data_IF_678747632805
#
_entry.id   IF_678747632805
#
_cell.length_a   1.000
_cell.length_b   1.000
_cell.length_c   1.000
_cell.angle_alpha   90.00
_cell.angle_beta   90.00
_cell.angle_gamma   90.00
#
_symmetry.space_group_name_H-M   'P 1'
#
loop_
_entity.id
_entity.type
_entity.pdbx_description
1 polymer ?
#
# COMPACT_ATOMS: atom_id res chain seq x y z
N UNK A 1 12.20 -24.95 -32.83
CA UNK A 1 12.51 -23.90 -31.93
C UNK A 1 11.92 -23.12 -31.75
N UNK A 2 11.49 -21.87 -32.57
CA UNK A 2 10.63 -20.53 -32.78
C UNK A 2 9.36 -20.41 -32.05
N UNK A 3 8.58 -21.66 -32.48
CA UNK A 3 7.39 -21.48 -32.21
C UNK A 3 6.75 -21.56 -30.89
N UNK A 4 7.71 -22.16 -29.93
CA UNK A 4 7.50 -22.46 -28.17
C UNK A 4 7.66 -21.04 -27.69
N UNK A 5 8.40 -20.13 -28.24
CA UNK A 5 8.72 -18.60 -27.84
C UNK A 5 8.40 -17.68 -28.05
N UNK A 6 7.28 -18.00 -29.33
CA UNK A 6 6.38 -17.24 -29.93
C UNK A 6 5.06 -17.02 -28.85
N UNK A 7 4.72 -18.15 -28.35
CA UNK A 7 3.55 -18.99 -27.81
C UNK A 7 3.91 -18.28 -26.16
N UNK A 8 4.80 -18.69 -25.61
CA UNK A 8 5.30 -17.77 -24.61
C UNK A 8 5.19 -16.62 -24.79
N UNK A 9 6.23 -15.61 -25.07
CA UNK A 9 6.11 -14.40 -25.67
C UNK A 9 4.30 -13.81 -25.64
N UNK A 10 3.61 -14.64 -26.04
CA UNK A 10 1.82 -13.91 -26.69
C UNK A 10 1.50 -14.16 -24.77
N UNK A 11 1.89 -15.56 -23.92
CA UNK A 11 1.32 -15.42 -23.21
C UNK A 11 1.58 -14.07 -21.79
N UNK A 12 2.96 -13.88 -21.73
CA UNK A 12 3.27 -13.15 -20.92
C UNK A 12 3.08 -11.54 -21.05
N UNK A 13 3.01 -11.66 -22.79
CA UNK A 13 1.65 -9.95 -22.63
C UNK A 13 0.86 -9.93 -21.96
N UNK A 14 -0.05 -11.20 -22.58
CA UNK A 14 -1.72 -11.18 -21.62
C UNK A 14 -1.36 -10.89 -20.32
N UNK A 15 -0.35 -11.76 -19.51
CA UNK A 15 0.04 -11.64 -18.09
C UNK A 15 0.36 -10.23 -17.71
N UNK A 16 1.56 -9.62 -18.59
CA UNK A 16 1.66 -7.87 -18.45
C UNK A 16 0.11 -6.91 -18.83
N UNK A 17 -0.60 -6.97 -19.94
CA UNK A 17 -1.65 -6.30 -19.83
C UNK A 17 -2.42 -6.58 -18.57
N UNK A 18 -2.74 -7.50 -18.10
CA UNK A 18 -3.69 -7.70 -16.98
C UNK A 18 -2.92 -6.95 -15.81
N UNK A 19 -1.61 -7.12 -15.78
CA UNK A 19 -1.18 -6.44 -13.95
C UNK A 19 -1.51 -5.04 -14.44
N UNK A 20 -0.89 -4.51 -15.63
CA UNK A 20 -0.94 -2.98 -16.06
C UNK A 20 -2.71 -2.13 -15.58
N UNK A 21 -3.64 -3.15 -16.19
CA UNK A 21 -4.86 -3.48 -15.52
C UNK A 21 -4.98 -3.06 -14.05
N UNK A 22 -5.03 -4.11 -13.39
CA UNK A 22 -4.70 -3.98 -12.01
C UNK A 22 -4.52 -2.87 -11.29
N UNK A 23 -2.92 -2.34 -11.88
CA UNK A 23 -2.15 -1.07 -11.36
C UNK A 23 -3.36 -0.24 -11.73
N UNK A 24 -3.35 0.55 -12.87
CA UNK A 24 -4.51 1.67 -12.87
C UNK A 24 -5.43 1.44 -12.00
N UNK A 25 -6.14 0.44 -12.04
CA UNK A 25 -7.61 0.83 -11.27
C UNK A 25 -7.29 0.93 -10.03
N UNK A 26 -6.14 0.25 -9.36
CA UNK A 26 -5.78 0.58 -7.76
C UNK A 26 -5.67 2.19 -7.60
N UNK A 27 -4.98 2.45 -8.58
CA UNK A 27 -4.65 3.92 -8.61
C UNK A 27 -5.69 4.97 -8.33
N UNK A 28 -6.59 4.60 -9.82
CA UNK A 28 -8.09 5.10 -9.91
C UNK A 28 -8.68 4.80 -8.45
N UNK A 29 -8.83 4.42 -7.97
CA UNK A 29 -9.56 3.90 -6.86
C UNK A 29 -9.12 4.67 -5.56
N UNK A 30 -8.00 4.59 -5.61
CA UNK A 30 -6.94 5.77 -4.37
C UNK A 30 -7.25 7.23 -4.70
N UNK A 31 -7.20 7.49 -5.59
CA UNK A 31 -7.39 8.92 -5.99
C UNK A 31 -9.00 9.37 -5.62
N UNK A 32 -9.85 8.57 -6.25
CA UNK A 32 -11.50 9.02 -5.53
C UNK A 32 -11.32 8.92 -4.30
N UNK A 33 -11.07 7.61 -3.49
CA UNK A 33 -10.93 7.91 -1.98
C UNK A 33 -10.43 8.94 -1.61
N UNK A 34 -9.54 9.71 -2.19
CA UNK A 34 -8.80 10.60 -1.31
C UNK A 34 -7.52 10.20 -0.76
N UNK A 35 -7.51 8.75 -0.60
CA UNK A 35 -6.53 7.92 0.14
C UNK A 35 -5.10 7.91 -0.74
N UNK A 36 -4.23 8.39 0.73
CA UNK A 36 -2.71 8.23 -0.19
C UNK A 36 -1.84 6.93 0.55
N UNK A 37 -0.82 6.18 -0.07
CA UNK A 37 -0.17 4.85 0.68
C UNK A 37 0.22 5.20 1.94
N UNK A 38 0.52 4.40 3.00
CA UNK A 38 0.81 5.16 3.98
C UNK A 38 2.88 5.02 3.24
N UNK A 39 3.23 5.75 4.13
CA UNK A 39 4.40 5.99 4.12
C UNK A 39 5.67 5.45 4.89
N UNK A 40 4.94 4.92 6.36
CA UNK A 40 5.73 3.81 7.01
C UNK A 40 5.58 2.40 6.63
N UNK A 41 4.83 1.64 6.37
CA UNK A 41 4.88 0.70 5.98
C UNK A 41 4.23 0.13 4.69
N UNK A 42 4.44 1.21 3.67
CA UNK A 42 3.73 1.18 2.08
C UNK A 42 2.74 0.51 1.62
N UNK A 43 2.16 0.59 2.31
CA UNK A 43 1.10 -0.46 1.85
C UNK A 43 1.09 -1.65 2.21
N UNK A 44 1.87 -2.09 2.97
CA UNK A 44 2.00 -3.66 3.72
C UNK A 44 1.15 -4.29 4.82
N UNK A 45 1.06 -2.43 5.63
CA UNK A 45 0.30 -2.83 6.80
C UNK A 45 0.94 -3.20 7.92
N UNK A 46 1.74 -3.38 8.39
CA UNK A 46 3.00 -4.12 9.35
C UNK A 46 4.09 -2.99 9.35
N UNK A 47 4.42 -2.87 10.59
CA UNK A 47 5.82 -2.37 10.84
C UNK A 47 7.14 -3.04 10.65
N UNK A 48 7.99 -2.55 9.85
CA UNK A 48 9.25 -2.90 9.18
C UNK A 48 10.30 -2.91 10.04
N UNK A 49 9.94 -2.21 11.33
CA UNK A 49 11.22 -2.64 12.83
C UNK A 49 10.25 -2.10 13.61
N UNK A 50 10.68 -2.06 14.66
CA UNK A 50 10.31 -1.79 15.82
C UNK A 50 10.59 -0.36 16.29
N UNK A 51 9.74 0.59 16.28
CA UNK A 51 9.46 2.49 16.31
C UNK A 51 9.18 2.32 18.24
N UNK A 52 9.73 3.44 18.30
CA UNK A 52 9.38 4.34 19.87
C UNK A 52 9.76 2.98 21.05
N UNK A 53 11.08 3.26 20.94
CA UNK A 53 11.64 2.16 21.93
C UNK A 53 10.81 0.75 21.94
N UNK A 54 10.30 -0.07 21.06
CA UNK A 54 9.92 -1.34 20.78
C UNK A 54 8.42 -1.35 21.32
N UNK A 55 8.17 -0.31 21.47
CA UNK A 55 6.24 0.11 22.32
C UNK A 55 5.26 -0.29 20.99
N UNK A 56 6.20 -0.49 19.57
CA UNK A 56 5.25 -0.97 18.70
C UNK A 56 6.48 -1.97 17.54
N UNK A 57 6.26 -2.92 17.69
CA UNK A 57 7.39 -3.95 17.52
C UNK A 57 7.55 -4.16 15.77
N UNK A 58 8.05 -4.68 15.06
CA UNK A 58 8.46 -5.12 13.60
C UNK A 58 7.00 -6.02 13.89
N UNK A 59 6.54 -6.52 12.36
CA UNK A 59 5.74 -7.22 12.02
C UNK A 59 4.13 -7.14 12.97
N UNK A 60 3.84 -6.68 13.76
CA UNK A 60 3.01 -6.10 14.29
C UNK A 60 2.29 -4.69 12.90
N UNK A 61 0.89 -4.22 13.63
CA UNK A 61 0.03 -3.22 12.88
C UNK A 61 0.82 -2.15 12.82
N UNK A 62 0.96 -1.38 11.49
CA UNK A 62 1.76 0.19 11.44
C UNK A 62 1.15 0.73 12.11
N UNK A 63 2.36 1.40 13.44
CA UNK A 63 1.82 2.11 13.97
C UNK A 63 1.15 3.54 13.37
N UNK A 64 1.26 3.64 12.48
CA UNK A 64 0.24 5.78 11.61
C UNK A 64 -0.55 4.73 11.21
N UNK A 65 -0.80 3.62 10.87
CA UNK A 65 -2.06 3.25 9.69
C UNK A 65 -2.96 2.39 10.67
N UNK A 66 -2.59 1.67 11.44
CA UNK A 66 -3.07 0.81 12.37
C UNK A 66 -4.13 -0.48 11.28
N UNK A 67 -3.01 -0.99 10.27
CA UNK A 67 -3.53 -2.25 9.97
C UNK A 67 -5.14 -1.48 8.46
N UNK A 68 -4.84 -0.21 8.62
CA UNK A 68 -5.89 0.63 7.71
C UNK A 68 -4.80 1.04 6.11
N UNK A 69 -4.69 -0.48 5.54
CA UNK A 69 -3.71 0.31 4.29
C UNK A 69 -4.09 0.85 3.83
N UNK A 70 -5.48 1.44 3.23
CA UNK A 70 -6.02 2.22 2.31
C UNK A 70 -6.64 3.45 3.79
N UNK A 71 -7.39 3.58 4.46
CA UNK A 71 -7.85 4.05 4.98
C UNK A 71 -7.64 5.43 5.81
N UNK A 72 -7.37 6.85 4.80
CA UNK A 72 -8.10 7.77 5.65
C UNK A 72 -6.48 8.33 6.27
N UNK A 73 -5.58 8.37 4.96
CA UNK A 73 -4.57 9.95 4.91
C UNK A 73 -5.29 11.03 4.37
N UNK A 74 -6.16 11.35 4.94
CA UNK A 74 -6.86 12.54 3.66
C UNK A 74 -8.37 13.37 4.45
N UNK A 75 -8.87 12.68 5.41
CA UNK A 75 -10.19 13.39 5.65
C UNK A 75 -9.61 14.54 7.17
N UNK A 76 -10.29 15.72 7.30
CA UNK A 76 -9.52 16.62 7.96
C UNK A 76 -9.95 15.49 10.05
N UNK A 77 -10.49 14.69 10.31
CA UNK A 77 -11.00 14.05 11.14
C UNK A 77 -9.77 12.97 11.56
N UNK A 78 -9.27 12.19 10.28
CA UNK A 78 -8.09 11.75 10.60
C UNK A 78 -6.89 12.60 10.98
N UNK A 79 -6.75 13.64 10.54
CA UNK A 79 -5.17 14.28 10.86
C UNK A 79 -5.76 14.42 12.48
N UNK A 80 -6.42 14.73 13.04
CA UNK A 80 -6.69 14.82 14.66
C UNK A 80 -6.16 13.70 15.14
N UNK A 81 -6.25 12.78 15.07
CA UNK A 81 -5.86 10.72 15.91
C UNK A 81 -4.12 11.22 15.81
N UNK A 82 -3.93 11.74 14.68
CA UNK A 82 -2.30 11.58 14.54
C UNK A 82 -1.65 12.74 14.86
N UNK A 83 -2.44 14.12 15.24
CA UNK A 83 -1.78 15.09 16.00
C UNK A 83 -1.59 14.55 17.80
N UNK A 84 -2.48 14.00 17.69
CA UNK A 84 -2.65 13.57 19.62
C UNK A 84 -1.83 12.39 19.92
N UNK A 85 -1.02 11.37 18.88
CA UNK A 85 0.11 10.75 19.16
C UNK A 85 1.51 12.06 19.17
N UNK A 86 2.13 13.02 18.41
CA UNK A 86 2.35 14.04 17.95
C UNK A 86 3.23 14.35 19.59
N UNK A 87 2.31 14.04 21.01
CA UNK A 87 2.38 15.01 21.79
C UNK A 87 2.94 13.93 22.97
N UNK A 88 3.32 13.00 22.18
CA UNK A 88 4.70 12.17 22.99
C UNK A 88 6.07 12.03 22.96
#
# INVERSE_FOLDING_TARGET
MQHSTLWLLKRIKVLNQLASFVLIVKEMVMKILGAKQCSQCKGTGVNSVDHFNGQFKASELCWLCNCRNWHILGSKESTKVIQGYRQW
#
